data_IF_109630379661
#
_entry.id   IF_109630379661
#
_cell.length_a   1.000
_cell.length_b   1.000
_cell.length_c   1.000
_cell.angle_alpha   90.00
_cell.angle_beta   90.00
_cell.angle_gamma   90.00
#
_symmetry.space_group_name_H-M   'P 1'
#
loop_
_entity.id
_entity.type
_entity.pdbx_description
1 polymer ?
#
# COMPACT_ATOMS: atom_id res chain seq x y z
N UNK A 1 19.79 24.13 -10.67
CA UNK A 1 18.55 24.00 -9.75
C UNK A 1 19.62 23.18 -8.60
N UNK A 2 19.17 23.15 -7.26
CA UNK A 2 19.27 22.57 -6.21
C UNK A 2 18.81 20.99 -6.55
N UNK A 3 20.02 20.34 -6.14
CA UNK A 3 19.32 18.84 -6.73
C UNK A 3 18.76 18.09 -5.51
N UNK A 4 17.19 17.61 -6.11
CA UNK A 4 16.39 17.09 -5.59
C UNK A 4 16.59 15.62 -5.08
N UNK A 5 16.13 15.31 -4.17
CA UNK A 5 16.56 13.77 -3.38
C UNK A 5 15.08 13.19 -3.14
N UNK A 6 14.13 12.71 -3.63
CA UNK A 6 13.19 11.55 -3.70
C UNK A 6 13.28 10.42 -2.68
N UNK A 7 12.72 10.80 -1.70
CA UNK A 7 12.67 9.46 -0.57
C UNK A 7 11.59 8.58 -1.26
N UNK A 8 11.18 7.20 -1.22
CA UNK A 8 11.04 6.23 -1.57
C UNK A 8 10.44 5.09 -0.55
N UNK A 9 9.44 5.03 0.27
CA UNK A 9 8.92 3.79 1.24
C UNK A 9 7.96 2.89 0.58
N UNK A 10 9.27 1.52 0.66
CA UNK A 10 8.68 0.42 -0.25
C UNK A 10 9.83 0.11 -1.57
N UNK A 11 10.16 -1.00 -1.30
CA UNK A 11 12.00 -1.43 -2.02
C UNK A 11 11.40 -2.45 -3.17
N UNK A 12 10.21 -3.09 -3.31
CA UNK A 12 10.00 -3.42 -4.57
C UNK A 12 10.00 -3.37 -5.74
N UNK A 13 9.16 -3.93 -6.97
CA UNK A 13 9.86 -3.63 -8.14
C UNK A 13 8.84 -2.61 -8.71
N UNK A 14 7.99 -1.55 -8.12
CA UNK A 14 7.85 -0.37 -8.80
C UNK A 14 8.55 0.25 -7.72
N UNK A 15 9.04 -0.03 -6.80
CA UNK A 15 9.99 1.34 -6.24
C UNK A 15 11.43 0.78 -7.32
N UNK A 16 11.58 0.24 -7.64
CA UNK A 16 12.72 0.50 -8.63
C UNK A 16 12.01 0.91 -9.60
N UNK A 17 10.88 1.16 -10.81
CA UNK A 17 10.33 1.36 -11.55
C UNK A 17 10.39 3.34 -11.26
N UNK A 18 10.29 3.43 -9.47
CA UNK A 18 9.70 5.22 -9.65
C UNK A 18 11.76 5.69 -9.63
N UNK A 19 12.50 4.98 -8.98
CA UNK A 19 13.45 4.95 -9.06
C UNK A 19 14.39 5.36 -10.51
N UNK A 20 13.94 4.58 -11.24
CA UNK A 20 14.58 4.22 -12.75
C UNK A 20 14.16 5.81 -13.56
N UNK A 21 12.87 5.96 -13.32
CA UNK A 21 11.89 7.35 -13.93
C UNK A 21 12.50 8.73 -12.83
N UNK A 22 12.45 8.76 -12.03
CA UNK A 22 13.17 9.72 -11.62
C UNK A 22 14.40 9.89 -11.91
N UNK A 23 15.33 9.07 -11.90
CA UNK A 23 16.81 9.63 -12.79
C UNK A 23 17.14 9.66 -14.32
N UNK A 24 15.64 9.67 -15.13
CA UNK A 24 15.81 10.23 -16.36
C UNK A 24 15.37 11.56 -15.99
N UNK A 25 14.91 12.12 -14.81
CA UNK A 25 14.39 13.76 -14.42
C UNK A 25 15.35 14.36 -13.36
N UNK A 26 16.61 13.73 -13.49
CA UNK A 26 17.99 14.16 -13.06
C UNK A 26 17.55 14.04 -11.42
N UNK A 27 16.75 13.32 -11.04
CA UNK A 27 16.31 13.34 -9.76
C UNK A 27 16.84 12.57 -8.55
N UNK A 28 17.60 12.71 -7.92
CA UNK A 28 18.03 11.50 -7.18
C UNK A 28 17.13 10.85 -6.32
N UNK A 29 17.44 9.46 -5.90
CA UNK A 29 16.40 8.53 -5.28
C UNK A 29 17.30 8.06 -4.17
N UNK A 30 16.42 8.21 -3.12
CA UNK A 30 16.36 6.79 -1.69
C UNK A 30 15.67 6.03 -1.13
N UNK A 31 15.62 4.78 -1.16
CA UNK A 31 15.08 3.94 -0.72
C UNK A 31 14.90 3.53 0.85
N UNK A 32 13.72 3.48 1.41
CA UNK A 32 13.82 2.86 2.53
C UNK A 32 12.90 1.63 2.37
N UNK A 33 13.02 0.40 2.96
CA UNK A 33 12.71 -0.52 2.55
C UNK A 33 12.98 -1.50 4.37
N UNK A 34 11.96 -2.05 4.31
CA UNK A 34 11.94 -3.47 5.69
C UNK A 34 12.93 -4.79 5.34
N UNK A 35 12.88 -5.04 3.69
CA UNK A 35 13.87 -6.20 2.69
C UNK A 35 15.03 -5.87 2.41
N UNK A 36 15.76 -6.43 3.31
CA UNK A 36 17.61 -6.43 2.81
C UNK A 36 17.94 -6.62 1.47
N UNK A 37 17.04 -7.71 1.12
CA UNK A 37 17.51 -7.50 -0.77
C UNK A 37 16.23 -7.19 -1.59
N UNK A 38 15.76 -5.96 -1.44
CA UNK A 38 14.65 -5.53 -2.14
C UNK A 38 15.15 -4.95 -3.22
N UNK A 39 14.59 -5.13 -4.59
CA UNK A 39 15.05 -5.23 -6.21
C UNK A 39 15.28 -3.42 -6.33
N UNK A 40 14.53 -2.27 -5.37
CA UNK A 40 14.75 -1.28 -5.48
C UNK A 40 15.70 -0.66 -5.13
N UNK A 41 16.67 -1.19 -4.16
CA UNK A 41 18.45 -0.72 -3.94
C UNK A 41 19.41 -1.30 -5.30
N UNK A 42 19.19 -1.85 -6.36
CA UNK A 42 20.13 -1.59 -7.34
C UNK A 42 19.67 -0.32 -8.11
N UNK A 43 18.52 0.21 -8.39
CA UNK A 43 17.81 1.21 -9.08
C UNK A 43 18.25 2.67 -8.54
N UNK A 44 18.51 3.19 -7.22
CA UNK A 44 18.56 3.66 -6.31
C UNK A 44 19.82 4.43 -6.39
N UNK A 45 20.09 5.68 -5.88
CA UNK A 45 20.86 6.40 -5.25
C UNK A 45 21.54 5.80 -4.21
N UNK A 46 20.70 5.99 -2.93
CA UNK A 46 20.55 5.55 -1.96
C UNK A 46 19.47 4.43 -1.15
N UNK A 47 19.79 3.71 -0.33
CA UNK A 47 19.38 2.46 0.00
C UNK A 47 19.42 2.78 1.60
N UNK A 48 18.08 2.59 2.60
CA UNK A 48 18.52 2.65 4.10
C UNK A 48 17.35 1.42 4.31
N UNK A 49 18.10 0.04 4.74
CA UNK A 49 17.28 -1.41 5.54
C UNK A 49 17.09 -0.58 6.98
N UNK A 50 15.35 -0.96 6.94
CA UNK A 50 14.92 -0.66 8.48
C UNK A 50 13.43 -0.99 8.56
N UNK A 51 12.91 -1.59 9.53
CA UNK A 51 11.88 -2.30 9.49
C UNK A 51 10.95 -0.38 9.99
N UNK A 52 9.50 -0.68 9.75
CA UNK A 52 8.84 0.75 9.82
C UNK A 52 8.51 0.86 10.98
N UNK A 53 8.50 0.57 12.25
CA UNK A 53 8.87 1.12 13.59
C UNK A 53 10.25 1.85 13.74
N UNK A 54 11.16 1.34 13.40
CA UNK A 54 12.66 1.41 13.83
C UNK A 54 12.86 3.19 13.22
N UNK A 55 12.76 3.51 14.41
CA UNK A 55 12.34 5.44 14.55
C UNK A 55 14.13 6.14 14.08
N UNK A 56 15.10 5.70 14.73
CA UNK A 56 16.46 5.67 14.47
C UNK A 56 16.67 5.87 12.68
N UNK A 57 16.13 5.09 12.21
CA UNK A 57 16.56 4.66 10.52
C UNK A 57 15.07 5.53 9.98
N UNK A 58 14.28 5.42 10.76
CA UNK A 58 12.99 6.93 9.65
C UNK A 58 13.92 8.05 9.60
N UNK A 59 14.58 8.47 10.99
CA UNK A 59 15.09 9.66 11.46
C UNK A 59 16.04 9.76 10.07
N UNK A 60 16.95 9.12 9.69
CA UNK A 60 18.25 8.94 9.08
C UNK A 60 17.38 9.08 7.55
N UNK A 61 16.55 8.24 7.21
CA UNK A 61 16.15 8.54 5.97
C UNK A 61 15.47 9.84 5.55
N UNK A 62 14.63 10.53 6.55
CA UNK A 62 13.88 11.39 6.41
C UNK A 62 14.87 12.88 6.51
N UNK A 63 15.84 12.91 6.96
CA UNK A 63 17.22 13.53 6.80
C UNK A 63 17.66 13.87 5.62
N UNK A 64 18.02 12.38 4.85
CA UNK A 64 18.57 12.78 3.31
C UNK A 64 17.74 12.80 2.31
N UNK A 65 16.57 13.34 2.48
CA UNK A 65 15.44 13.82 1.04
C UNK A 65 14.78 14.78 1.44
N UNK A 66 13.90 15.29 0.33
CA UNK A 66 13.45 16.41 0.11
C UNK A 66 12.17 16.23 0.31
N UNK A 67 11.67 15.33 -0.37
CA UNK A 67 10.16 15.11 -0.55
C UNK A 67 9.70 13.39 -0.43
N UNK A 68 8.44 12.87 0.35
CA UNK A 68 8.99 11.52 0.65
C UNK A 68 7.12 10.85 -0.45
N UNK A 69 7.38 9.93 -1.23
CA UNK A 69 6.21 9.17 -1.50
C UNK A 69 6.59 7.48 -0.65
N UNK A 70 5.70 6.96 -1.75
CA UNK A 70 5.56 5.42 -1.43
C UNK A 70 4.69 4.47 -2.29
N UNK A 71 5.05 3.16 -2.40
CA UNK A 71 4.73 2.51 -3.41
C UNK A 71 4.20 1.03 -3.01
N UNK A 72 4.45 0.74 -1.46
CA UNK A 72 3.82 0.01 -0.67
C UNK A 72 2.70 0.29 0.06
N UNK A 73 1.41 -0.46 -0.21
CA UNK A 73 0.14 -0.16 0.40
C UNK A 73 0.23 -0.52 1.92
N UNK A 74 0.83 -1.52 2.23
CA UNK A 74 0.88 -1.83 3.82
C UNK A 74 1.64 -1.58 4.66
N UNK A 75 2.09 0.01 4.42
CA UNK A 75 2.97 0.67 5.36
C UNK A 75 2.46 1.20 6.45
N UNK A 76 2.60 1.13 7.87
CA UNK A 76 1.80 1.19 8.70
C UNK A 76 1.57 2.73 8.78
N UNK A 77 0.22 3.48 9.25
CA UNK A 77 -0.72 4.47 9.03
C UNK A 77 0.19 5.41 10.08
N UNK A 78 0.61 4.64 10.78
CA UNK A 78 1.42 5.49 11.93
C UNK A 78 2.76 6.56 11.98
N UNK A 79 3.27 5.08 11.16
CA UNK A 79 4.85 5.21 10.58
C UNK A 79 4.37 6.33 9.59
N UNK A 80 3.74 6.21 8.44
CA UNK A 80 3.66 7.22 7.57
C UNK A 80 3.51 8.80 8.12
N UNK A 81 2.32 8.56 9.14
CA UNK A 81 1.78 9.51 9.67
C UNK A 81 3.29 10.55 10.58
N UNK A 82 3.26 9.99 11.09
CA UNK A 82 4.86 10.37 12.04
C UNK A 82 6.31 11.02 10.80
N UNK A 83 6.35 10.07 9.87
CA UNK A 83 7.09 10.86 8.87
C UNK A 83 6.84 12.20 7.94
N UNK A 84 5.18 12.12 7.80
CA UNK A 84 4.96 13.40 7.24
C UNK A 84 4.70 15.03 8.14
N UNK A 85 5.07 14.33 9.71
CA UNK A 85 5.51 15.78 10.41
C UNK A 85 6.17 16.08 10.35
N UNK A 86 7.24 15.46 10.08
CA UNK A 86 8.95 15.95 9.26
C UNK A 86 9.35 16.20 8.18
N UNK A 87 9.04 15.72 7.57
CA UNK A 87 8.78 15.52 5.88
C UNK A 87 7.76 15.42 4.96
N UNK A 88 7.10 16.04 4.10
CA UNK A 88 6.14 15.91 3.48
C UNK A 88 6.31 15.00 2.49
N UNK A 89 5.03 14.04 2.50
CA UNK A 89 4.55 12.57 2.44
C UNK A 89 3.41 12.30 1.20
N UNK A 90 3.94 12.29 0.01
CA UNK A 90 2.76 12.10 -0.78
C UNK A 90 2.43 10.87 -1.67
N UNK A 91 1.00 10.58 -1.60
CA UNK A 91 0.21 10.89 -1.15
C UNK A 91 0.20 11.48 -0.10
N UNK A 92 -1.35 11.78 0.68
CA UNK A 92 -1.19 12.14 2.33
C UNK A 92 -1.36 10.60 2.74
N UNK A 93 -0.55 10.71 3.94
CA UNK A 93 -1.21 9.35 4.76
C UNK A 93 -2.49 8.93 5.07
N UNK A 94 -3.01 9.72 4.91
CA UNK A 94 -5.16 9.65 4.92
C UNK A 94 -5.45 8.65 3.94
N UNK A 95 -4.69 9.40 2.69
CA UNK A 95 -5.79 8.26 1.62
C UNK A 95 -4.97 6.56 1.85
N UNK A 96 -3.59 6.61 2.26
CA UNK A 96 -2.76 5.19 2.13
C UNK A 96 -3.88 4.62 3.54
N UNK A 97 -4.06 5.44 4.27
CA UNK A 97 -5.38 4.22 5.18
C UNK A 97 -6.20 3.91 4.69
N UNK A 98 -6.83 5.01 4.20
CA UNK A 98 -8.49 4.82 3.00
C UNK A 98 -7.97 2.89 2.63
N UNK A 99 -7.25 3.21 1.60
CA UNK A 99 -7.19 2.49 0.30
C UNK A 99 -6.24 0.39 1.21
N UNK A 100 -6.18 1.08 2.40
CA UNK A 100 -5.49 -0.31 3.39
C UNK A 100 -6.93 -0.87 3.38
N UNK A 101 -8.14 -0.19 3.91
CA UNK A 101 -8.80 -1.29 4.35
C UNK A 101 -10.16 -1.47 2.79
N UNK A 102 -10.55 -2.23 2.49
CA UNK A 102 -11.19 -2.67 0.93
C UNK A 102 -12.74 -2.13 0.84
N UNK A 103 -13.40 -2.18 2.29
CA UNK A 103 -15.03 -1.77 2.80
C UNK A 103 -14.84 -0.35 2.46
N UNK A 104 -13.72 0.34 3.26
CA UNK A 104 -13.87 2.00 3.30
C UNK A 104 -13.24 2.83 2.05
N UNK A 105 -12.22 1.83 1.39
CA UNK A 105 -12.01 2.69 0.36
C UNK A 105 -13.36 2.08 -1.28
N UNK A 106 -14.14 1.13 -1.21
CA UNK A 106 -14.99 0.93 -1.59
C UNK A 106 -16.18 2.25 -1.55
N UNK A 107 -16.98 2.26 -0.36
CA UNK A 107 -17.91 3.03 0.27
C UNK A 107 -17.47 4.74 0.19
N UNK A 108 -15.87 5.16 -0.32
CA UNK A 108 -15.02 5.90 -0.51
C UNK A 108 -15.86 6.62 -1.86
N UNK A 109 -15.26 5.88 -2.69
CA UNK A 109 -15.44 5.82 -3.97
C UNK A 109 -17.09 5.83 -4.93
N UNK A 110 -17.79 4.88 -3.78
CA UNK A 110 -19.10 5.48 -4.59
C UNK A 110 -20.01 6.14 -3.65
N UNK A 111 -19.41 7.04 -2.44
CA UNK A 111 -20.00 8.30 -2.11
C UNK A 111 -19.57 9.68 -3.24
N UNK A 112 -18.37 9.30 -4.05
CA UNK A 112 -18.12 10.33 -4.91
C UNK A 112 -19.01 10.23 -6.21
N UNK A 113 -20.10 9.19 -5.73
CA UNK A 113 -20.69 8.29 -7.31
C UNK A 113 -19.88 7.88 -8.46
N UNK A 114 -18.82 7.26 -7.74
CA UNK A 114 -18.48 6.63 -8.97
C UNK A 114 -18.50 4.72 -8.54
N UNK A 115 -19.35 4.48 -10.15
CA UNK A 115 -19.85 2.73 -9.72
C UNK A 115 -18.34 1.86 -9.48
N UNK A 116 -18.92 0.70 -8.68
CA UNK A 116 -18.31 -0.30 -8.70
C UNK A 116 -18.57 -1.30 -8.67
N UNK A 117 -17.92 -2.25 -8.52
CA UNK A 117 -18.65 -3.93 -8.34
C UNK A 117 -19.17 -4.06 -7.42
N UNK A 118 -20.47 -4.11 -7.62
CA UNK A 118 -21.41 -4.74 -6.09
C UNK A 118 -20.58 -5.36 -5.49
N UNK A 119 -21.02 -5.27 -3.82
CA UNK A 119 -19.87 -5.68 -2.82
C UNK A 119 -20.87 -5.73 -1.41
N UNK A 120 -20.56 -6.69 -0.60
CA UNK A 120 -21.45 -6.77 1.09
C UNK A 120 -20.12 -6.94 1.69
N UNK A 121 -19.96 -6.65 2.86
CA UNK A 121 -19.72 -7.41 4.11
C UNK A 121 -19.80 -8.64 4.63
N UNK A 122 -19.36 -9.13 4.94
CA UNK A 122 -19.13 -10.71 5.67
C UNK A 122 -19.07 -10.30 6.97
N UNK A 123 -19.31 -10.41 8.25
CA UNK A 123 -18.41 -10.28 9.62
C UNK A 123 -18.55 -11.40 10.11
N UNK A 124 -19.49 -12.74 9.72
CA UNK A 124 -19.86 -14.24 10.34
C UNK A 124 -20.36 -15.21 9.14
N UNK A 125 -20.11 -16.01 9.55
CA UNK A 125 -20.46 -17.49 8.63
C UNK A 125 -22.28 -17.28 8.19
N UNK A 126 -22.86 -16.83 9.14
CA UNK A 126 -24.44 -16.47 8.79
C UNK A 126 -24.59 -15.58 8.21
N UNK A 127 -24.03 -14.66 7.98
CA UNK A 127 -24.17 -13.59 6.90
C UNK A 127 -24.11 -14.19 5.13
N UNK A 128 -23.24 -15.02 5.35
CA UNK A 128 -22.98 -15.98 3.71
C UNK A 128 -24.69 -16.35 3.34
N UNK A 129 -25.06 -17.32 4.26
CA UNK A 129 -26.72 -17.66 3.75
C UNK A 129 -28.00 -16.83 3.41
N UNK A 130 -27.29 -15.35 2.83
CA UNK A 130 -27.96 -14.66 2.62
C UNK A 130 -27.65 -14.09 1.66
N UNK A 131 -26.29 -14.74 0.63
CA UNK A 131 -25.77 -13.90 -0.46
C UNK A 131 -25.95 -14.84 -1.80
N UNK A 132 -27.02 -15.70 -2.01
CA UNK A 132 -26.81 -16.14 -3.14
C UNK A 132 -27.03 -15.17 -4.31
N UNK A 133 -27.42 -13.68 -4.19
CA UNK A 133 -27.67 -13.05 -5.03
C UNK A 133 -26.39 -12.49 -5.65
N UNK A 134 -25.55 -12.91 -5.18
CA UNK A 134 -23.87 -12.34 -5.04
C UNK A 134 -23.25 -13.44 -5.39
N UNK A 135 -23.70 -14.24 -5.60
CA UNK A 135 -22.90 -15.64 -6.47
C UNK A 135 -23.16 -15.51 -7.64
N UNK A 136 -22.05 -16.25 -8.76
CA UNK A 136 -20.49 -16.22 -8.17
C UNK A 136 -19.89 -14.94 -8.14
N UNK A 137 -19.24 -14.99 -6.67
CA UNK A 137 -18.58 -14.25 -6.18
C UNK A 137 -16.94 -14.35 -5.93
N UNK A 138 -16.13 -13.26 -5.44
CA UNK A 138 -14.59 -13.30 -4.75
C UNK A 138 -15.16 -12.83 -3.60
N UNK A 139 -14.92 -13.65 -2.56
CA UNK A 139 -14.74 -13.14 -1.31
C UNK A 139 -13.09 -13.00 -1.02
N UNK A 140 -12.88 -11.62 -0.09
CA UNK A 140 -11.64 -11.06 -0.53
C UNK A 140 -11.88 -10.83 1.57
N UNK A 141 -10.44 -10.75 1.61
CA UNK A 141 -9.87 -10.28 3.10
C UNK A 141 -9.84 -8.58 2.83
N UNK A 142 -10.18 -8.16 4.09
CA UNK A 142 -10.96 -6.53 4.18
C UNK A 142 -9.68 -5.65 3.77
N UNK A 143 -8.45 -5.96 4.70
CA UNK A 143 -6.82 -5.49 4.86
C UNK A 143 -6.33 -6.87 4.53
N UNK A 144 -4.91 -6.57 3.73
CA UNK A 144 -3.83 -7.19 3.49
C UNK A 144 -3.70 -8.46 2.44
N UNK A 145 -4.55 -8.09 1.43
CA UNK A 145 -4.70 -8.62 0.49
C UNK A 145 -3.87 -8.41 -0.82
N UNK A 146 -2.67 -9.07 -1.46
CA UNK A 146 -2.49 -8.03 -3.14
C UNK A 146 -1.67 -9.61 -3.56
N UNK A 147 -2.08 -9.01 -4.90
CA UNK A 147 -1.11 -10.28 -5.79
C UNK A 147 -2.02 -11.89 -5.87
N UNK A 148 -3.27 -11.43 -5.45
CA UNK A 148 -4.16 -12.51 -5.33
C UNK A 148 -4.35 -13.09 -3.86
N UNK A 149 -3.55 -12.65 -3.05
CA UNK A 149 -3.67 -13.43 -2.09
C UNK A 149 -4.77 -13.13 -0.94
N UNK A 150 -5.66 -13.84 -0.01
CA UNK A 150 -6.12 -13.55 0.35
C UNK A 150 -7.67 -13.33 0.19
N UNK A 151 -7.85 -14.22 -1.28
CA UNK A 151 -9.31 -14.00 -2.05
C UNK A 151 -9.25 -15.65 -2.41
N UNK A 152 -10.82 -15.79 -2.13
CA UNK A 152 -11.20 -17.21 -2.86
C UNK A 152 -12.25 -17.11 -3.80
N UNK A 153 -12.57 -17.68 -4.69
CA UNK A 153 -13.71 -17.74 -6.08
C UNK A 153 -14.79 -18.94 -4.97
N UNK A 154 -15.85 -17.93 -5.25
CA UNK A 154 -16.63 -18.88 -4.69
C UNK A 154 -18.14 -18.85 -5.89
N UNK A 155 -18.67 -20.27 -6.09
CA UNK A 155 -19.58 -20.37 -6.83
C UNK A 155 -20.84 -20.73 -6.70
N UNK A 156 -20.62 -21.40 -5.21
CA UNK A 156 -21.64 -21.97 -4.73
C UNK A 156 -21.34 -21.71 -3.01
N UNK A 157 -22.33 -21.29 -1.96
CA UNK A 157 -22.57 -21.31 -0.78
C UNK A 157 -21.78 -22.47 0.02
N UNK A 158 -22.01 -23.86 -0.54
CA UNK A 158 -20.95 -24.89 0.17
C UNK A 158 -19.71 -24.92 -0.18
N UNK A 159 -19.33 -23.59 -1.08
CA UNK A 159 -17.52 -23.46 -1.11
C UNK A 159 -16.87 -23.16 -0.23
N UNK A 160 -17.77 -22.34 0.95
CA UNK A 160 -17.33 -21.72 2.15
C UNK A 160 -16.63 -22.57 3.22
N UNK A 161 -17.75 -23.60 3.23
CA UNK A 161 -17.27 -24.90 4.35
C UNK A 161 -15.95 -25.34 4.14
N UNK A 162 -15.01 -25.34 2.86
CA UNK A 162 -13.62 -25.11 2.88
C UNK A 162 -12.58 -24.38 3.09
N UNK A 163 -13.23 -22.84 3.97
CA UNK A 163 -12.79 -22.26 4.04
C UNK A 163 -12.26 -21.76 5.43
#
# INVERSE_FOLDING_TARGET
MPEINLGIIGGGQLGSLLSVAANKLDIKTTIYSDDPDAPAQNFSDNFIFGNYDDKEKIIEFVKKVDLITYEFENIPFDTLNEINKLKKVLPKPSVNRLIQHRLAEKDFINKLNIRTTRYVSIEKKSDIETLEDFLPGILKTTTMGYDGKGQHQIKKIKDLDNL
#
